data_IF_747014956773
#
_entry.id   IF_747014956773
#
_cell.length_a   1.000
_cell.length_b   1.000
_cell.length_c   1.000
_cell.angle_alpha   90.00
_cell.angle_beta   90.00
_cell.angle_gamma   90.00
#
_symmetry.space_group_name_H-M   'P 1'
#
loop_
_entity.id
_entity.type
_entity.pdbx_description
1 polymer ?
#
# COMPACT_ATOMS: atom_id res chain seq x y z
N UNK A 1 8.65 13.30 -14.21
CA UNK A 1 9.04 12.17 -14.41
C UNK A 1 10.34 12.11 -12.67
N UNK A 2 9.39 12.92 -11.73
CA UNK A 2 10.22 12.92 -10.29
C UNK A 2 10.50 11.70 -9.24
N UNK A 3 9.07 10.97 -9.42
CA UNK A 3 9.75 9.52 -8.83
C UNK A 3 10.79 8.96 -8.35
N UNK A 4 11.14 8.64 -9.85
CA UNK A 4 12.51 7.83 -10.05
C UNK A 4 13.91 8.75 -9.43
N UNK A 5 13.63 9.62 -9.72
CA UNK A 5 14.48 10.62 -8.90
C UNK A 5 14.31 10.76 -7.64
N UNK A 6 13.44 10.53 -7.20
CA UNK A 6 12.86 11.06 -5.68
C UNK A 6 13.35 9.61 -4.82
N UNK A 7 13.06 8.28 -5.36
CA UNK A 7 13.38 7.29 -5.03
C UNK A 7 15.25 6.41 -4.93
N UNK A 8 14.99 6.40 -6.69
CA UNK A 8 16.55 5.94 -6.60
C UNK A 8 17.81 7.16 -6.29
N UNK A 9 17.81 8.99 -6.06
CA UNK A 9 18.29 9.37 -5.19
C UNK A 9 19.69 9.00 -5.32
N UNK A 10 20.60 9.03 -4.51
CA UNK A 10 21.66 8.44 -4.60
C UNK A 10 22.45 7.18 -4.80
N UNK A 11 21.42 6.23 -4.90
CA UNK A 11 21.65 4.93 -5.45
C UNK A 11 21.28 4.58 -7.07
N UNK A 12 21.58 5.34 -7.50
CA UNK A 12 21.85 5.36 -8.98
C UNK A 12 22.19 4.21 -10.27
N UNK A 13 23.06 3.38 -9.00
CA UNK A 13 23.63 2.16 -9.69
C UNK A 13 22.79 0.71 -9.42
N UNK A 14 21.40 0.95 -8.98
CA UNK A 14 20.57 -0.18 -8.55
C UNK A 14 19.17 -0.01 -8.99
N UNK A 15 19.02 1.27 -10.34
CA UNK A 15 18.45 1.96 -10.65
C UNK A 15 17.22 0.61 -10.87
N UNK A 16 17.74 0.07 -11.83
CA UNK A 16 16.78 -1.57 -12.56
C UNK A 16 16.34 -2.13 -11.46
N UNK A 17 16.42 -2.09 -9.90
CA UNK A 17 16.13 -3.44 -9.06
C UNK A 17 14.66 -2.34 -8.52
N UNK A 18 14.97 -0.96 -8.32
CA UNK A 18 14.33 -0.28 -8.06
C UNK A 18 13.11 -0.13 -9.02
N UNK A 19 12.90 -0.28 -9.85
CA UNK A 19 11.68 0.38 -11.32
C UNK A 19 10.45 -0.20 -10.68
N UNK A 20 10.64 -1.96 -10.79
CA UNK A 20 9.29 -2.38 -10.34
C UNK A 20 8.63 -2.14 -9.06
N UNK A 21 9.32 -1.11 -8.07
CA UNK A 21 8.51 -1.24 -7.20
C UNK A 21 8.22 0.40 -7.13
N UNK A 22 8.51 1.00 -7.84
CA UNK A 22 8.14 2.41 -8.18
C UNK A 22 6.83 2.49 -9.50
N UNK A 23 6.98 1.28 -9.94
CA UNK A 23 6.02 1.21 -11.19
C UNK A 23 4.77 0.39 -10.59
N UNK A 24 4.97 -0.31 -9.76
CA UNK A 24 3.85 -1.42 -8.39
C UNK A 24 3.26 0.33 -7.82
N UNK A 25 3.98 1.02 -6.85
CA UNK A 25 3.79 2.01 -6.45
C UNK A 25 2.45 3.33 -7.46
N UNK A 26 3.04 3.62 -8.28
CA UNK A 26 2.53 4.56 -9.47
C UNK A 26 0.72 3.91 -9.98
N UNK A 27 1.12 2.18 -10.18
CA UNK A 27 -0.41 1.74 -10.52
C UNK A 27 -1.40 1.55 -8.97
N UNK A 28 -0.72 1.45 -8.23
CA UNK A 28 -1.87 2.13 -6.75
C UNK A 28 -1.66 2.96 -6.51
N UNK A 29 -1.46 4.11 -6.80
CA UNK A 29 -1.72 5.40 -6.62
C UNK A 29 -3.06 6.26 -7.39
N UNK A 30 -3.69 6.53 -6.66
CA UNK A 30 -4.73 7.64 -7.14
C UNK A 30 -4.21 8.32 -7.87
N UNK A 31 -5.25 8.57 -8.90
CA UNK A 31 -4.54 9.55 -9.82
C UNK A 31 -5.90 11.01 -9.79
N UNK A 32 -5.32 12.36 -9.83
CA UNK A 32 -5.78 13.33 -9.78
C UNK A 32 -7.56 13.58 -10.35
N UNK A 33 -7.07 13.23 -11.56
CA UNK A 33 -7.81 13.82 -12.90
C UNK A 33 -9.23 12.58 -12.36
N UNK A 34 -8.45 11.11 -12.35
CA UNK A 34 -9.57 10.63 -12.42
C UNK A 34 -10.59 9.88 -11.06
N UNK A 35 -9.61 10.39 -10.11
CA UNK A 35 -9.81 9.84 -8.75
C UNK A 35 -9.91 8.10 -8.53
N UNK A 36 -9.29 7.45 -9.46
CA UNK A 36 -9.10 6.01 -9.51
C UNK A 36 -7.71 5.89 -9.66
N UNK A 37 -7.26 4.38 -8.88
CA UNK A 37 -5.87 4.31 -9.28
C UNK A 37 -5.71 3.40 -10.91
N UNK A 38 -4.64 3.36 -11.23
CA UNK A 38 -4.14 2.33 -12.84
C UNK A 38 -4.99 0.86 -12.57
N UNK A 39 -4.47 0.19 -11.71
CA UNK A 39 -5.08 -1.35 -10.58
C UNK A 39 -6.44 -1.38 -11.16
N UNK A 40 -6.68 -0.24 -10.21
CA UNK A 40 -8.41 -0.37 -10.54
C UNK A 40 -9.22 -0.34 -11.74
N UNK A 41 -8.61 0.66 -12.60
CA UNK A 41 -9.02 0.87 -14.49
C UNK A 41 -8.70 0.04 -15.08
N UNK A 42 -7.48 -0.96 -14.76
CA UNK A 42 -6.83 -1.93 -15.51
C UNK A 42 -7.60 -3.54 -15.40
N UNK A 43 -7.74 -3.56 -14.33
CA UNK A 43 -8.15 -4.90 -13.36
C UNK A 43 -9.53 -5.36 -13.06
N UNK A 44 -10.36 -4.04 -12.62
CA UNK A 44 -11.50 -3.75 -12.28
C UNK A 44 -11.76 -4.03 -10.83
N UNK A 45 -10.60 -4.04 -9.90
CA UNK A 45 -10.16 -4.30 -8.53
C UNK A 45 -8.83 -3.92 -8.29
N UNK A 46 -8.61 -3.39 -6.90
CA UNK A 46 -6.96 -3.50 -6.98
C UNK A 46 -6.17 -4.41 -6.18
N UNK A 47 -5.02 -3.95 -6.68
CA UNK A 47 -4.04 -5.56 -6.35
C UNK A 47 -3.73 -5.38 -4.57
N UNK A 48 -3.82 -6.87 -4.22
CA UNK A 48 -3.43 -7.00 -2.72
C UNK A 48 -2.00 -7.26 -2.53
N UNK A 49 -0.83 -6.26 -1.72
CA UNK A 49 0.33 -6.39 -1.19
C UNK A 49 0.42 -7.47 -0.28
N UNK A 50 1.76 -8.57 -0.08
CA UNK A 50 1.67 -9.39 0.43
C UNK A 50 1.25 -9.06 2.10
N UNK A 51 1.55 -7.77 2.72
CA UNK A 51 1.69 -7.27 3.91
C UNK A 51 -0.27 -7.54 4.11
N UNK A 52 -0.97 -7.10 3.25
CA UNK A 52 -2.35 -7.24 3.42
C UNK A 52 -3.05 -8.51 3.19
N UNK A 53 -2.15 -9.15 2.74
CA UNK A 53 -2.33 -10.48 2.84
C UNK A 53 -2.62 -11.51 4.27
N UNK A 54 -1.68 -11.44 4.56
CA UNK A 54 -0.97 -11.46 5.94
C UNK A 54 -1.31 -11.42 7.12
N UNK A 55 -1.72 -9.50 7.17
CA UNK A 55 -2.52 -8.50 8.03
C UNK A 55 -3.08 -8.34 7.36
N UNK A 56 -4.31 -8.71 6.84
CA UNK A 56 -5.99 -8.66 6.55
C UNK A 56 -6.23 -7.21 7.89
N UNK A 57 -6.35 -6.39 7.23
CA UNK A 57 -7.03 -5.50 7.76
C UNK A 57 -8.37 -5.62 8.46
N UNK A 58 -8.63 -5.63 9.69
CA UNK A 58 -10.28 -5.95 9.95
C UNK A 58 -11.22 -4.76 9.38
N UNK A 59 -11.83 -5.44 8.68
CA UNK A 59 -13.07 -4.29 8.03
C UNK A 59 -13.52 -3.65 9.34
N UNK A 60 -13.13 -2.27 9.00
CA UNK A 60 -14.01 -0.96 9.69
C UNK A 60 -15.09 -1.13 9.26
N UNK A 61 -16.14 -0.25 9.61
CA UNK A 61 -16.88 -0.89 11.08
C UNK A 61 -18.08 -1.37 11.44
N UNK A 62 -17.66 -2.59 12.23
CA UNK A 62 -19.09 -3.31 12.82
C UNK A 62 -18.45 -5.14 12.93
N UNK A 63 -16.76 -4.94 13.21
CA UNK A 63 -16.74 -6.96 13.67
C UNK A 63 -15.58 -6.27 14.91
N UNK A 64 -16.11 -6.99 16.08
CA UNK A 64 -15.80 -6.65 17.51
C UNK A 64 -13.92 -6.85 17.36
N UNK A 65 -13.29 -6.09 17.77
CA UNK A 65 -12.30 -6.02 17.88
C UNK A 65 -11.14 -7.73 18.46
N UNK A 66 -10.82 -7.90 17.24
CA UNK A 66 -9.79 -9.39 18.17
C UNK A 66 -9.66 -8.83 19.46
N UNK A 67 -9.90 -9.63 20.47
CA UNK A 67 -9.54 -10.31 21.99
C UNK A 67 -8.36 -9.73 22.19
N UNK A 68 -7.01 -9.88 21.32
CA UNK A 68 -5.81 -9.50 21.52
C UNK A 68 -5.73 -7.72 21.73
N UNK A 69 -6.58 -7.22 20.93
CA UNK A 69 -6.35 -5.63 21.02
C UNK A 69 -7.18 -5.22 21.86
N UNK A 70 -8.17 -5.46 22.20
CA UNK A 70 -8.68 -5.18 23.77
C UNK A 70 -7.97 -5.73 24.94
N UNK A 71 -7.06 -6.68 24.64
CA UNK A 71 -6.41 -6.82 26.46
C UNK A 71 -4.81 -6.07 26.01
N UNK A 72 -4.77 -5.31 24.85
CA UNK A 72 -3.16 -4.57 24.70
C UNK A 72 -3.96 -2.97 24.98
N UNK A 73 -4.86 -2.64 25.42
CA UNK A 73 -6.00 -1.11 25.74
C UNK A 73 -5.66 -0.99 27.20
N UNK A 74 -6.53 -2.60 27.39
CA UNK A 74 -6.86 -2.76 29.31
C UNK A 74 -5.25 -2.74 30.20
N UNK A 75 -3.90 -2.84 29.15
CA UNK A 75 -2.45 -3.18 29.55
C UNK A 75 -2.00 -1.64 29.71
N UNK A 76 -2.45 -0.89 29.12
CA UNK A 76 -2.14 0.76 28.96
C UNK A 76 -2.58 1.65 30.04
N UNK A 77 -3.52 1.06 30.86
CA UNK A 77 -3.73 2.11 32.37
C UNK A 77 -3.44 1.10 33.44
#
# INVERSE_FOLDING_TARGET
MDYVRCYVGSRQNTWNVELPQIAAAMRSSVCRSTGFTANRMMLGREVYTPAELVYPSSPSPGLPASDHVLELEKSMV
#
